data_IF_473596553984
#
_entry.id   IF_473596553984
#
_cell.length_a   1.000
_cell.length_b   1.000
_cell.length_c   1.000
_cell.angle_alpha   90.00
_cell.angle_beta   90.00
_cell.angle_gamma   90.00
#
_symmetry.space_group_name_H-M   'P 1'
#
loop_
_entity.id
_entity.type
_entity.pdbx_description
1 polymer ?
#
# COMPACT_ATOMS: atom_id res chain seq x y z
N UNK A 1 -4.21 -40.88 -6.89
CA UNK A 1 -4.26 -39.94 -7.19
C UNK A 1 -2.93 -39.43 -7.32
N UNK A 2 -2.13 -39.04 -8.13
CA UNK A 2 -0.84 -38.58 -9.13
C UNK A 2 -0.36 -37.24 -8.47
N UNK A 3 -0.39 -37.51 -7.34
CA UNK A 3 0.71 -36.18 -6.83
C UNK A 3 1.91 -36.02 -7.74
N UNK A 4 1.85 -35.63 -9.00
CA UNK A 4 2.99 -35.31 -9.49
C UNK A 4 4.33 -34.36 -8.67
N UNK A 5 5.34 -34.78 -8.75
CA UNK A 5 6.28 -34.14 -8.11
C UNK A 5 6.02 -32.28 -8.41
N UNK A 6 6.28 -31.80 -7.16
CA UNK A 6 6.39 -30.40 -7.03
C UNK A 6 6.92 -29.56 -7.92
N UNK A 7 6.71 -28.93 -8.56
CA UNK A 7 7.91 -27.83 -9.84
C UNK A 7 8.87 -27.10 -8.70
N UNK A 8 9.89 -27.05 -9.72
CA UNK A 8 10.84 -26.12 -8.78
C UNK A 8 10.74 -24.71 -8.37
N UNK A 9 9.28 -24.41 -9.18
CA UNK A 9 8.47 -23.00 -8.53
C UNK A 9 8.05 -23.10 -7.12
N UNK A 10 7.05 -24.02 -6.82
CA UNK A 10 6.54 -24.92 -5.89
C UNK A 10 7.29 -24.65 -4.68
N UNK A 11 8.33 -25.49 -4.79
CA UNK A 11 9.39 -25.69 -4.04
C UNK A 11 10.19 -24.96 -3.49
N UNK A 12 10.49 -24.25 -4.51
CA UNK A 12 11.18 -22.40 -4.39
C UNK A 12 10.13 -21.60 -3.08
N UNK A 13 9.09 -21.51 -3.68
CA UNK A 13 7.73 -20.41 -3.16
C UNK A 13 7.06 -21.37 -1.56
N UNK A 14 7.44 -22.47 -1.12
CA UNK A 14 7.18 -23.41 -0.29
C UNK A 14 7.71 -22.46 0.99
N UNK A 15 8.69 -21.87 1.21
CA UNK A 15 9.25 -21.22 2.35
C UNK A 15 8.52 -20.40 3.10
N UNK A 16 7.77 -19.82 1.76
CA UNK A 16 7.22 -18.60 1.86
C UNK A 16 5.60 -19.08 2.49
N UNK A 17 4.89 -19.92 1.64
CA UNK A 17 4.11 -20.45 1.93
C UNK A 17 3.26 -20.52 2.62
N UNK A 18 4.67 -21.43 3.72
CA UNK A 18 4.25 -21.59 4.53
C UNK A 18 3.63 -20.66 5.97
N UNK A 19 4.43 -19.48 5.58
CA UNK A 19 4.40 -18.41 6.99
C UNK A 19 3.21 -17.51 6.76
N UNK A 20 2.27 -17.76 5.46
CA UNK A 20 1.12 -17.47 5.15
C UNK A 20 -0.10 -17.50 6.48
N UNK A 21 -0.56 -16.62 7.60
CA UNK A 21 -1.20 -16.44 8.12
C UNK A 21 -2.65 -17.80 7.22
N UNK A 22 -3.28 -18.22 7.94
CA UNK A 22 -4.29 -18.98 7.66
C UNK A 22 -4.11 -19.93 6.20
N UNK A 23 -2.96 -20.21 5.41
CA UNK A 23 -2.82 -21.03 4.56
C UNK A 23 -3.95 -22.26 4.18
N UNK A 24 -3.55 -22.64 5.47
CA UNK A 24 -4.43 -24.60 5.24
C UNK A 24 -5.98 -23.40 6.34
N UNK A 25 -6.24 -22.67 6.03
CA UNK A 25 -7.44 -22.08 7.09
C UNK A 25 -8.69 -23.08 6.65
N UNK A 26 -9.70 -23.71 7.26
CA UNK A 26 -10.84 -24.49 6.85
C UNK A 26 -11.99 -23.49 7.40
N UNK A 27 -12.76 -23.69 6.80
CA UNK A 27 -14.46 -23.06 7.23
C UNK A 27 -15.44 -24.30 6.90
N UNK A 28 -16.39 -24.17 7.99
CA UNK A 28 -17.96 -24.86 7.90
C UNK A 28 -18.95 -24.58 6.77
N UNK A 29 -19.38 -25.79 6.07
CA UNK A 29 -19.88 -25.26 4.88
C UNK A 29 -21.30 -26.34 5.00
N UNK A 30 -22.70 -25.81 3.99
CA UNK A 30 -23.49 -27.41 4.20
C UNK A 30 -23.15 -28.37 3.77
N UNK A 31 -21.81 -28.50 3.02
CA UNK A 31 -21.06 -29.70 2.47
C UNK A 31 -20.05 -30.26 3.41
N UNK A 32 -20.04 -30.21 4.67
CA UNK A 32 -18.83 -30.28 5.83
C UNK A 32 -17.76 -29.15 5.47
N UNK A 33 -16.85 -29.56 6.30
CA UNK A 33 -15.52 -29.16 6.85
C UNK A 33 -15.06 -28.70 5.10
N UNK A 34 -14.80 -27.25 4.58
CA UNK A 34 -14.01 -26.96 3.35
C UNK A 34 -13.12 -26.37 3.92
N UNK A 35 -11.77 -26.88 2.64
CA UNK A 35 -10.40 -25.80 2.95
C UNK A 35 -10.72 -24.93 2.22
N UNK A 36 -10.11 -23.41 2.84
CA UNK A 36 -9.98 -21.88 2.01
C UNK A 36 -9.19 -22.01 1.07
N UNK A 37 -9.81 -21.87 -0.76
CA UNK A 37 -8.79 -21.85 -1.68
C UNK A 37 -9.05 -20.02 -1.50
N UNK A 38 -7.55 -19.62 -1.32
CA UNK A 38 -7.31 -18.39 -1.51
C UNK A 38 -6.84 -17.47 -2.74
N UNK A 39 -7.55 -17.01 -3.70
CA UNK A 39 -7.26 -16.37 -5.02
C UNK A 39 -7.20 -15.00 -5.11
N UNK A 40 -7.13 -14.38 -3.99
CA UNK A 40 -7.50 -13.46 -4.21
C UNK A 40 -6.47 -12.07 -4.08
N UNK A 41 -5.49 -12.76 -4.26
CA UNK A 41 -4.09 -12.36 -3.90
C UNK A 41 -3.94 -10.44 -4.96
N UNK A 42 -4.54 -10.77 -5.88
CA UNK A 42 -4.60 -9.47 -6.57
C UNK A 42 -5.05 -7.67 -6.10
N UNK A 43 -6.08 -8.49 -5.18
CA UNK A 43 -7.05 -7.70 -4.37
C UNK A 43 -6.38 -7.11 -3.22
N UNK A 44 -6.07 -8.02 -2.49
CA UNK A 44 -4.98 -8.07 -1.43
C UNK A 44 -4.52 -9.08 -0.70
N UNK A 45 -3.28 -9.11 -0.25
CA UNK A 45 -2.25 -9.98 0.28
C UNK A 45 -3.10 -10.05 1.88
N UNK A 46 -2.70 -11.77 2.08
CA UNK A 46 -2.87 -11.87 3.15
C UNK A 46 -2.19 -11.98 4.43
N UNK A 47 -2.19 -11.56 5.28
CA UNK A 47 -0.84 -11.51 6.50
C UNK A 47 0.19 -12.14 6.47
N UNK A 48 1.59 -11.75 6.64
CA UNK A 48 2.61 -12.49 6.76
C UNK A 48 3.48 -12.75 8.50
N UNK A 49 3.32 -13.82 8.47
CA UNK A 49 3.67 -14.12 10.43
C UNK A 49 4.41 -13.63 10.57
N UNK A 50 5.85 -13.66 10.02
CA UNK A 50 7.19 -13.21 10.31
C UNK A 50 7.55 -11.81 10.29
N UNK A 51 6.51 -10.77 9.46
CA UNK A 51 6.43 -9.54 9.15
C UNK A 51 5.36 -9.14 10.74
N UNK A 52 4.31 -9.66 11.13
CA UNK A 52 3.39 -9.52 12.19
C UNK A 52 4.20 -9.85 13.68
N UNK A 53 4.85 -10.79 13.51
CA UNK A 53 5.88 -11.05 14.80
C UNK A 53 6.69 -10.25 15.45
N UNK A 54 7.58 -9.77 14.10
CA UNK A 54 8.55 -8.17 14.10
C UNK A 54 7.50 -7.42 14.98
N UNK A 55 6.72 -6.85 14.07
CA UNK A 55 5.69 -5.11 14.11
C UNK A 55 5.02 -5.96 15.70
N UNK A 56 4.64 -6.65 16.13
CA UNK A 56 4.32 -6.87 17.37
C UNK A 56 5.20 -7.50 18.61
N UNK A 57 6.59 -7.93 18.30
CA UNK A 57 7.17 -8.42 19.68
C UNK A 57 8.62 -7.62 19.28
N UNK A 58 9.14 -7.05 18.00
CA UNK A 58 10.31 -6.55 17.77
C UNK A 58 10.10 -4.61 17.99
N UNK A 59 8.80 -4.15 17.02
CA UNK A 59 8.56 -2.79 17.19
C UNK A 59 7.83 -2.34 18.00
N UNK A 60 6.86 -3.14 18.07
CA UNK A 60 5.55 -3.17 18.97
C UNK A 60 5.92 -2.14 20.76
N UNK A 61 7.10 -3.11 21.41
CA UNK A 61 7.91 -2.28 22.79
C UNK A 61 8.10 -1.29 22.52
N UNK A 62 8.90 -0.43 21.25
CA UNK A 62 9.23 0.87 21.12
C UNK A 62 8.66 1.58 20.21
N UNK A 63 7.18 1.53 20.15
CA UNK A 63 6.25 2.38 19.87
C UNK A 63 6.16 3.60 20.64
N UNK A 64 6.76 5.12 19.71
CA UNK A 64 6.64 6.37 20.26
C UNK A 64 6.74 7.16 18.65
N UNK A 65 6.13 8.60 19.67
CA UNK A 65 6.33 9.36 17.98
C UNK A 65 7.73 9.46 17.74
N UNK A 66 7.61 9.34 16.03
CA UNK A 66 8.65 10.02 15.31
C UNK A 66 8.86 11.41 15.87
N UNK A 67 9.72 11.74 15.21
CA UNK A 67 10.48 13.12 15.37
C UNK A 67 11.02 13.32 16.93
N UNK A 68 11.20 12.52 18.09
CA UNK A 68 11.71 13.08 19.39
C UNK A 68 12.86 11.83 19.14
N UNK A 69 14.43 12.23 19.54
CA UNK A 69 15.33 11.90 19.88
C UNK A 69 15.95 11.82 21.32
N UNK A 70 15.27 12.27 22.46
CA UNK A 70 15.22 12.00 23.48
C UNK A 70 15.59 11.03 24.47
N UNK A 71 13.95 9.94 23.58
CA UNK A 71 14.23 8.63 24.60
C UNK A 71 14.61 7.76 23.57
N UNK A 72 14.87 6.65 24.18
CA UNK A 72 15.59 4.78 23.40
C UNK A 72 14.04 4.40 22.57
N UNK A 73 12.99 5.07 22.53
CA UNK A 73 11.98 4.72 21.71
C UNK A 73 11.52 5.48 20.83
N UNK A 74 11.75 6.74 20.97
CA UNK A 74 11.63 8.34 19.97
C UNK A 74 12.64 7.52 18.79
N UNK A 75 13.96 7.64 19.64
CA UNK A 75 15.03 7.45 18.55
C UNK A 75 14.54 5.93 17.58
N UNK A 76 14.74 5.04 18.20
CA UNK A 76 14.36 3.29 17.92
C UNK A 76 13.83 3.98 16.71
N UNK A 77 12.06 4.54 16.84
CA UNK A 77 11.02 4.41 16.01
C UNK A 77 11.21 6.00 14.91
N UNK A 78 12.32 6.76 15.15
CA UNK A 78 12.71 7.92 14.25
C UNK A 78 13.72 7.22 13.34
N UNK A 79 14.86 5.83 13.52
CA UNK A 79 15.48 5.75 12.76
C UNK A 79 15.01 4.62 11.90
N UNK A 80 13.82 3.92 12.64
CA UNK A 80 13.19 2.64 11.62
C UNK A 80 12.62 3.53 10.75
N UNK A 81 11.71 4.38 11.27
CA UNK A 81 10.89 5.02 9.96
C UNK A 81 11.74 5.66 8.62
N UNK A 82 13.13 6.51 9.20
CA UNK A 82 14.28 6.81 7.85
C UNK A 82 14.90 5.72 7.01
N UNK A 83 14.91 4.70 7.81
CA UNK A 83 15.70 3.39 7.19
C UNK A 83 14.54 2.67 6.15
N UNK A 84 13.18 2.51 6.94
CA UNK A 84 12.27 2.62 6.07
C UNK A 84 11.80 3.05 5.03
N UNK A 85 12.07 4.61 4.61
CA UNK A 85 11.74 5.37 3.49
C UNK A 85 13.04 5.26 2.56
N UNK A 86 14.31 4.99 3.04
CA UNK A 86 15.35 4.76 2.74
C UNK A 86 15.66 3.25 1.66
N UNK A 87 14.94 2.31 2.02
CA UNK A 87 14.52 1.09 1.36
C UNK A 87 13.46 1.36 0.01
N UNK A 88 12.63 2.09 0.53
CA UNK A 88 11.54 1.86 -0.57
C UNK A 88 11.79 2.77 -1.63
N UNK A 89 12.70 3.56 -1.35
CA UNK A 89 13.56 4.60 -2.06
C UNK A 89 14.00 4.04 -2.80
N UNK A 90 14.98 3.45 -3.03
CA UNK A 90 15.82 2.12 -3.40
C UNK A 90 15.66 1.20 -4.18
N UNK A 91 14.10 1.00 -3.85
CA UNK A 91 12.94 -0.34 -4.30
C UNK A 91 12.55 0.21 -5.49
N UNK A 92 12.16 1.48 -5.51
CA UNK A 92 11.32 2.43 -6.81
C UNK A 92 12.50 2.70 -7.25
N UNK A 93 13.89 2.63 -7.18
CA UNK A 93 14.85 3.32 -8.11
C UNK A 93 14.91 4.93 -7.86
N UNK A 94 14.33 5.51 -6.56
CA UNK A 94 14.11 6.89 -6.82
C UNK A 94 15.81 7.53 -6.06
N UNK A 95 15.83 8.88 -7.45
CA UNK A 95 16.88 9.65 -6.97
C UNK A 95 17.12 10.55 -5.89
N UNK A 96 17.78 11.07 -5.37
CA UNK A 96 18.20 12.11 -4.10
C UNK A 96 16.85 13.54 -4.53
N UNK A 97 16.79 13.95 -5.71
CA UNK A 97 15.11 15.08 -6.45
C UNK A 97 13.80 14.55 -6.06
N UNK A 98 13.67 13.13 -5.88
CA UNK A 98 12.67 12.52 -5.55
C UNK A 98 12.34 12.15 -3.97
N UNK A 99 10.93 12.90 -4.30
CA UNK A 99 10.04 12.84 -2.93
C UNK A 99 9.12 11.38 -2.43
N UNK A 100 9.57 10.74 -1.11
CA UNK A 100 8.35 10.08 -0.81
C UNK A 100 7.22 10.41 -0.06
N UNK A 101 6.12 10.69 -0.58
CA UNK A 101 4.99 11.13 0.24
C UNK A 101 4.38 9.95 0.28
N UNK A 102 4.31 9.15 1.55
CA UNK A 102 2.83 8.58 2.22
C UNK A 102 2.02 9.40 2.39
N UNK A 103 0.62 8.35 2.04
CA UNK A 103 -0.77 9.50 2.44
C UNK A 103 -1.28 8.06 2.34
N UNK A 104 -2.75 8.62 3.13
CA UNK A 104 -3.99 7.47 4.21
C UNK A 104 -4.28 6.47 3.19
N UNK A 105 -5.50 6.47 3.00
CA UNK A 105 -6.35 5.54 2.35
C UNK A 105 -6.24 4.93 0.58
N UNK A 106 -4.40 4.48 0.63
CA UNK A 106 -4.40 4.04 -0.30
C UNK A 106 -3.99 4.49 -1.94
N UNK A 107 -4.19 4.55 -2.96
CA UNK A 107 -4.04 4.72 -4.35
C UNK A 107 -4.93 6.44 -4.62
N UNK A 108 -6.16 6.33 -4.23
CA UNK A 108 -7.34 7.24 -4.21
C UNK A 108 -6.78 8.33 -3.03
N UNK A 109 -6.28 7.95 -1.94
CA UNK A 109 -5.75 9.00 -1.20
C UNK A 109 -4.42 9.86 -1.41
N UNK A 110 -3.83 8.99 -2.28
CA UNK A 110 -2.12 9.84 -3.04
C UNK A 110 -3.09 10.34 -4.38
N UNK A 111 -3.74 10.19 -4.83
CA UNK A 111 -3.97 10.62 -6.54
C UNK A 111 -4.64 11.75 -5.95
N UNK A 112 -5.51 12.07 -4.95
CA UNK A 112 -6.21 13.08 -4.45
C UNK A 112 -5.48 14.28 -3.86
N UNK A 113 -4.12 13.81 -3.14
CA UNK A 113 -3.71 14.46 -2.34
C UNK A 113 -2.27 15.45 -3.15
N UNK A 114 -2.06 14.49 -4.07
CA UNK A 114 -1.12 15.05 -6.03
C UNK A 114 -1.72 16.16 -6.47
N UNK A 115 -3.07 15.76 -7.03
CA UNK A 115 -3.87 16.77 -7.71
C UNK A 115 -3.42 18.09 -7.20
N UNK A 116 -4.15 18.03 -5.76
CA UNK A 116 -3.86 19.43 -4.66
C UNK A 116 -2.64 20.07 -4.34
N UNK A 117 -1.45 19.17 -4.55
CA UNK A 117 -0.38 19.46 -4.55
C UNK A 117 -0.22 20.45 -5.90
N UNK A 118 -0.53 20.26 -6.75
CA UNK A 118 -0.64 20.58 -8.11
C UNK A 118 -1.52 22.11 -8.21
N UNK A 119 -2.18 22.26 -7.67
CA UNK A 119 -3.18 23.16 -7.40
C UNK A 119 -4.32 23.24 -8.53
N UNK A 120 -4.68 21.93 -8.87
CA UNK A 120 -5.62 21.28 -9.64
C UNK A 120 -6.76 21.15 -9.07
N UNK A 121 -6.93 21.17 -7.88
CA UNK A 121 -8.29 21.38 -6.87
C UNK A 121 -8.39 21.99 -6.14
N UNK A 122 -9.62 22.79 -6.55
CA UNK A 122 -10.00 23.64 -6.15
C UNK A 122 -11.17 23.51 -5.02
N UNK A 123 -11.28 23.91 -3.56
CA UNK A 123 -12.70 23.40 -2.79
C UNK A 123 -13.89 23.59 -3.45
N UNK A 124 -15.10 22.99 -2.96
CA UNK A 124 -16.11 23.21 -3.69
C UNK A 124 -16.60 24.19 -3.26
N UNK A 125 -16.61 24.83 -2.03
CA UNK A 125 -16.88 26.09 -1.21
C UNK A 125 -16.72 26.88 -2.38
N UNK A 126 -15.83 27.31 -3.06
CA UNK A 126 -14.86 28.08 -3.92
C UNK A 126 -15.07 28.22 -4.86
N UNK A 127 -15.53 27.21 -5.32
CA UNK A 127 -15.50 26.55 -6.98
C UNK A 127 -16.04 27.71 -7.40
N UNK A 128 -17.19 28.51 -7.06
CA UNK A 128 -17.55 29.16 -8.10
C UNK A 128 -17.53 30.76 -8.01
N UNK A 129 -16.47 30.75 -7.53
CA UNK A 129 -15.73 32.05 -7.39
C UNK A 129 -14.33 32.38 -7.91
N UNK A 130 -14.41 31.12 -8.72
CA UNK A 130 -12.87 30.62 -9.41
C UNK A 130 -13.02 30.71 -10.64
N UNK A 131 -13.04 31.56 -11.65
CA UNK A 131 -13.15 32.01 -12.74
C UNK A 131 -11.86 31.62 -13.51
N UNK A 132 -11.45 30.10 -14.11
CA UNK A 132 -10.41 30.08 -14.88
C UNK A 132 -10.03 29.89 -16.22
N UNK A 133 -9.51 30.84 -16.63
CA UNK A 133 -9.13 30.73 -18.07
C UNK A 133 -9.06 29.38 -18.64
N UNK A 134 -9.82 29.04 -19.83
CA UNK A 134 -9.86 27.59 -20.76
C UNK A 134 -7.86 27.70 -21.11
N UNK A 135 -7.68 28.17 -21.00
CA UNK A 135 -6.00 28.14 -21.82
C UNK A 135 -5.14 27.66 -20.58
N UNK A 136 -5.94 28.11 -19.50
CA UNK A 136 -5.03 27.70 -18.41
C UNK A 136 -4.68 26.45 -17.86
N UNK A 137 -6.27 25.93 -17.80
CA UNK A 137 -6.74 24.45 -17.77
C UNK A 137 -5.66 23.08 -18.11
N UNK A 138 -5.27 22.71 -17.35
CA UNK A 138 -4.26 21.46 -18.15
C UNK A 138 -5.02 19.95 -18.94
N UNK A 139 -4.48 19.56 -20.20
CA UNK A 139 -5.25 18.61 -20.75
C UNK A 139 -4.50 17.46 -20.15
N UNK A 140 -5.17 16.50 -19.15
CA UNK A 140 -5.04 15.38 -18.37
C UNK A 140 -4.93 14.35 -19.44
N UNK A 141 -4.41 13.34 -20.12
CA UNK A 141 -4.06 11.86 -20.60
C UNK A 141 -4.43 10.95 -20.15
N UNK A 142 -5.28 9.88 -19.98
CA UNK A 142 -5.48 9.17 -19.56
C UNK A 142 -5.61 7.83 -20.20
N UNK A 143 -5.99 6.41 -19.71
CA UNK A 143 -6.43 5.70 -21.00
C UNK A 143 -7.62 4.80 -20.38
N UNK A 144 -7.86 3.97 -21.51
CA UNK A 144 -9.35 3.40 -21.44
C UNK A 144 -9.36 2.67 -20.32
N UNK A 145 -8.36 1.70 -19.62
CA UNK A 145 -8.52 0.53 -18.28
C UNK A 145 -7.54 1.30 -17.69
N UNK A 146 -7.86 2.09 -17.06
CA UNK A 146 -7.86 2.98 -15.74
C UNK A 146 -8.30 2.48 -14.48
N UNK A 147 -7.53 2.02 -13.44
CA UNK A 147 -8.39 2.19 -12.17
C UNK A 147 -8.84 3.27 -11.85
N UNK A 148 -10.39 3.33 -11.04
CA UNK A 148 -11.26 3.81 -10.74
C UNK A 148 -10.74 4.62 -9.37
N UNK A 149 -9.69 4.39 -8.60
CA UNK A 149 -8.82 5.40 -8.04
C UNK A 149 -8.25 5.93 -8.79
N UNK A 150 -8.23 6.24 -9.97
CA UNK A 150 -7.09 7.05 -11.06
C UNK A 150 -8.27 7.87 -11.73
N UNK A 151 -9.36 7.12 -12.48
CA UNK A 151 -9.89 8.29 -13.29
C UNK A 151 -10.76 8.88 -12.48
N UNK A 152 -11.63 8.43 -11.34
CA UNK A 152 -12.91 9.15 -11.05
C UNK A 152 -12.31 10.70 -10.85
N UNK A 153 -11.42 10.54 -9.53
CA UNK A 153 -10.61 11.86 -9.19
C UNK A 153 -10.52 13.22 -10.51
N UNK A 154 -9.88 12.49 -11.97
CA UNK A 154 -9.82 13.85 -12.91
C UNK A 154 -11.29 14.18 -13.31
N UNK A 155 -12.39 13.38 -13.26
CA UNK A 155 -13.68 13.47 -13.66
C UNK A 155 -14.15 14.61 -12.90
N UNK A 156 -14.16 14.61 -11.53
CA UNK A 156 -14.52 15.34 -10.58
C UNK A 156 -13.85 16.64 -10.39
N UNK A 157 -12.28 17.24 -11.01
CA UNK A 157 -11.48 17.85 -10.54
C UNK A 157 -12.15 19.27 -11.28
#
# INVERSE_FOLDING_TARGET
>A
MFLGQPSDLETYFQQFRKHIVGVDQKFASPYGEQKIIYTDWTASGRLYRPIEEKLLNEFGPFVANTHTETSVTGSAMTIAYHKARSIIKEHVNASKEDVLITSGTGMTGVVNKFQRILGLRISENIKKYAAIPKDLKPIVFITHMEHHSNQTSWLET
#
